data_IF_439668598970
#
_entry.id   IF_439668598970
#
_cell.length_a   1.000
_cell.length_b   1.000
_cell.length_c   1.000
_cell.angle_alpha   90.00
_cell.angle_beta   90.00
_cell.angle_gamma   90.00
#
_symmetry.space_group_name_H-M   'P 1'
#
loop_
_entity.id
_entity.type
_entity.pdbx_description
1 polymer ?
#
# COMPACT_ATOMS: atom_id res chain seq x y z
N UNK A 1 39.38 -21.85 -1.48
CA UNK A 1 40.07 -21.07 -2.21
C UNK A 1 39.61 -19.88 -2.89
N UNK A 2 40.29 -18.72 -2.39
CA UNK A 2 39.49 -17.15 -2.93
C UNK A 2 40.15 -17.32 -4.11
N UNK A 3 40.34 -16.10 -5.50
CA UNK A 3 40.15 -15.87 -6.72
C UNK A 3 41.64 -15.45 -7.35
N UNK A 4 42.44 -15.95 -6.09
CA UNK A 4 43.84 -15.60 -5.95
C UNK A 4 45.03 -16.81 -5.75
N UNK A 5 44.20 -17.85 -5.39
CA UNK A 5 44.60 -19.45 -5.14
C UNK A 5 45.77 -19.42 -3.77
N UNK A 6 45.38 -18.36 -2.91
CA UNK A 6 46.25 -18.24 -1.60
C UNK A 6 45.31 -19.18 -0.85
N UNK A 7 46.22 -20.04 0.52
CA UNK A 7 45.10 -21.24 1.11
C UNK A 7 44.41 -19.76 1.93
N UNK A 8 43.14 -20.44 2.69
CA UNK A 8 42.12 -19.39 3.07
C UNK A 8 42.89 -19.59 4.60
N UNK A 9 43.34 -18.61 5.01
CA UNK A 9 44.01 -18.09 6.03
C UNK A 9 42.87 -18.21 7.05
N UNK A 10 43.10 -18.89 8.45
CA UNK A 10 42.22 -18.72 9.58
C UNK A 10 42.10 -17.38 10.40
N UNK A 11 41.27 -16.57 10.49
CA UNK A 11 41.45 -15.49 11.34
C UNK A 11 42.30 -15.03 12.06
N UNK A 12 42.74 -16.43 13.51
CA UNK A 12 44.25 -16.17 14.13
C UNK A 12 45.13 -16.01 13.36
N UNK A 13 45.59 -17.22 12.46
CA UNK A 13 46.65 -17.04 11.36
C UNK A 13 46.47 -15.38 10.67
N UNK A 14 45.89 -15.41 10.53
CA UNK A 14 45.67 -13.46 9.79
C UNK A 14 46.25 -12.54 10.67
N UNK A 15 45.84 -12.65 12.20
CA UNK A 15 45.82 -11.61 13.10
C UNK A 15 47.70 -12.25 13.99
N UNK A 16 47.93 -13.00 13.88
CA UNK A 16 49.55 -13.78 14.14
C UNK A 16 50.25 -13.46 12.93
N UNK A 17 50.06 -13.45 11.77
CA UNK A 17 51.23 -12.24 11.08
C UNK A 17 51.45 -10.84 10.84
N UNK A 18 50.31 -10.54 11.07
CA UNK A 18 50.29 -8.97 11.12
C UNK A 18 50.89 -8.31 12.81
N UNK A 19 51.00 -8.94 13.85
CA UNK A 19 51.22 -8.98 15.16
C UNK A 19 53.21 -9.34 15.20
N UNK A 20 53.19 -10.42 14.49
CA UNK A 20 54.51 -11.19 14.23
C UNK A 20 55.27 -10.16 14.42
N UNK A 21 56.32 -10.23 15.21
CA UNK A 21 57.84 -9.57 15.87
C UNK A 21 57.05 -8.45 17.04
N UNK A 22 56.43 -8.66 17.27
CA UNK A 22 55.46 -7.48 18.69
C UNK A 22 55.29 -8.79 19.77
N UNK A 23 54.05 -9.60 19.27
CA UNK A 23 53.51 -10.31 19.48
C UNK A 23 53.33 -12.21 19.09
N UNK A 24 53.42 -12.89 20.12
CA UNK A 24 53.12 -14.49 19.60
C UNK A 24 51.79 -14.87 20.13
N UNK A 25 50.52 -14.92 19.46
CA UNK A 25 49.68 -15.68 20.06
C UNK A 25 49.58 -16.77 20.28
N UNK A 26 49.47 -17.44 21.82
CA UNK A 26 49.57 -18.67 22.42
C UNK A 26 47.99 -19.27 21.99
N UNK A 27 46.91 -18.84 22.28
CA UNK A 27 45.67 -19.09 22.06
C UNK A 27 44.19 -18.13 22.26
N UNK A 28 42.85 -18.28 21.92
CA UNK A 28 42.09 -17.55 22.25
C UNK A 28 41.50 -17.77 23.32
N UNK A 29 41.33 -16.83 24.34
CA UNK A 29 40.16 -17.09 25.76
C UNK A 29 39.30 -16.85 25.79
N UNK A 30 38.72 -15.86 25.16
CA UNK A 30 37.14 -15.29 25.26
C UNK A 30 37.16 -14.25 24.48
N UNK A 31 35.47 -13.83 24.26
CA UNK A 31 35.00 -13.16 23.90
C UNK A 31 34.46 -12.61 24.27
N UNK A 32 34.57 -10.95 24.35
CA UNK A 32 33.81 -10.05 25.21
C UNK A 32 33.08 -9.00 24.53
N UNK A 33 31.83 -8.65 24.91
CA UNK A 33 30.58 -7.86 23.94
C UNK A 33 31.26 -6.48 24.15
N UNK A 34 32.19 -5.69 24.56
CA UNK A 34 32.79 -4.43 24.65
C UNK A 34 33.88 -4.21 24.39
N UNK A 35 34.89 -5.38 24.16
CA UNK A 35 36.17 -5.20 23.85
C UNK A 35 36.65 -6.26 23.08
N UNK A 36 35.72 -6.87 22.59
CA UNK A 36 35.84 -8.29 21.47
C UNK A 36 36.74 -9.42 21.77
N UNK A 37 37.32 -9.77 20.68
CA UNK A 37 37.94 -10.87 20.93
C UNK A 37 39.06 -10.88 22.10
N UNK A 38 39.17 -11.95 22.80
CA UNK A 38 40.83 -11.60 24.07
C UNK A 38 41.47 -12.82 23.61
N UNK A 39 42.97 -12.79 23.30
CA UNK A 39 43.88 -13.44 23.30
C UNK A 39 44.97 -13.79 24.36
N UNK A 40 45.56 -14.54 24.26
CA UNK A 40 46.84 -14.94 25.72
C UNK A 40 47.96 -15.10 24.73
N UNK A 41 48.76 -13.61 24.82
CA UNK A 41 50.17 -13.78 23.92
C UNK A 41 51.00 -13.48 24.86
N UNK A 42 52.44 -13.88 24.35
CA UNK A 42 53.63 -13.41 24.45
C UNK A 42 54.54 -12.18 24.14
N UNK A 43 54.21 -11.50 24.98
CA UNK A 43 54.86 -9.87 24.08
C UNK A 43 56.56 -10.41 24.01
N UNK A 44 56.89 -10.00 22.81
CA UNK A 44 58.66 -10.04 22.28
C UNK A 44 59.49 -9.41 23.19
N UNK A 45 58.91 -8.17 23.45
CA UNK A 45 60.05 -7.57 23.72
C UNK A 45 59.92 -7.62 25.18
N UNK A 46 59.25 -8.04 25.76
CA UNK A 46 59.05 -8.20 27.82
C UNK A 46 59.62 -9.74 27.71
N UNK A 47 59.68 -10.64 26.75
CA UNK A 47 59.12 -11.40 27.11
C UNK A 47 58.05 -12.16 28.56
N UNK A 48 56.86 -11.37 28.29
CA UNK A 48 56.19 -11.25 29.99
C UNK A 48 54.17 -12.27 29.00
N UNK A 49 53.68 -13.12 29.41
CA UNK A 49 52.39 -13.26 29.08
C UNK A 49 51.86 -12.69 29.55
N UNK A 50 50.55 -11.83 28.50
CA UNK A 50 49.66 -11.10 28.96
C UNK A 50 48.45 -12.01 28.71
N UNK A 51 46.87 -10.83 28.54
CA UNK A 51 45.73 -11.08 28.11
C UNK A 51 45.30 -9.79 27.34
N UNK A 52 45.04 -10.00 25.71
CA UNK A 52 45.48 -8.38 25.11
C UNK A 52 43.93 -8.83 23.98
N UNK A 53 43.46 -7.45 23.91
CA UNK A 53 42.01 -7.95 22.88
C UNK A 53 42.69 -7.60 21.53
N UNK A 54 41.93 -7.75 20.65
CA UNK A 54 42.41 -7.50 19.28
C UNK A 54 43.03 -5.75 18.72
N UNK A 55 42.42 -4.91 19.42
CA UNK A 55 42.48 -3.57 18.84
C UNK A 55 43.80 -2.98 20.18
N UNK A 56 44.35 -3.79 21.00
CA UNK A 56 45.49 -3.42 21.88
C UNK A 56 46.67 -3.94 21.06
N UNK A 57 46.67 -5.36 20.21
CA UNK A 57 47.45 -5.79 19.81
C UNK A 57 48.35 -5.52 18.64
N UNK A 58 46.84 -4.59 17.83
CA UNK A 58 47.14 -4.39 16.54
C UNK A 58 47.38 -2.46 16.33
N UNK A 59 47.34 -1.95 17.44
CA UNK A 59 47.21 -0.54 17.98
C UNK A 59 46.00 0.38 17.11
N UNK A 60 44.66 -0.82 17.07
CA UNK A 60 43.72 -0.10 16.05
C UNK A 60 41.97 0.35 16.99
N UNK A 61 42.06 1.54 17.39
CA UNK A 61 40.32 1.57 18.03
C UNK A 61 39.14 1.00 17.11
N UNK A 62 39.31 0.73 15.83
CA UNK A 62 38.42 0.58 15.09
C UNK A 62 38.72 -1.10 14.81
N UNK A 63 38.02 -2.07 15.29
CA UNK A 63 38.03 -3.30 15.22
C UNK A 63 36.98 -3.76 14.24
N UNK A 64 37.72 -3.90 12.80
CA UNK A 64 37.17 -3.75 11.50
C UNK A 64 38.58 -4.32 10.83
N UNK A 65 39.01 -5.56 11.64
CA UNK A 65 39.91 -6.20 10.91
C UNK A 65 39.23 -7.74 10.63
N UNK A 66 38.07 -7.81 10.05
CA UNK A 66 37.31 -8.78 9.64
C UNK A 66 37.52 -7.88 7.88
N UNK A 67 37.49 -8.51 7.08
CA UNK A 67 37.48 -8.45 5.42
C UNK A 67 35.62 -8.95 5.74
N UNK A 68 35.17 -8.80 6.05
CA UNK A 68 33.36 -8.44 6.63
C UNK A 68 33.29 -7.78 5.08
N UNK A 69 33.52 -8.91 3.93
CA UNK A 69 32.03 -8.61 2.95
C UNK A 69 30.97 -9.37 3.73
N UNK A 70 30.27 -8.05 3.91
CA UNK A 70 28.71 -8.72 4.07
C UNK A 70 28.68 -9.66 2.99
N UNK A 71 28.79 -11.04 2.65
CA UNK A 71 28.33 -12.26 2.25
C UNK A 71 26.76 -11.50 1.30
N UNK A 72 27.39 -11.24 0.01
CA UNK A 72 25.77 -11.17 -0.51
C UNK A 72 24.36 -11.29 0.22
N UNK A 73 23.76 -11.02 0.70
CA UNK A 73 22.44 -11.28 1.82
C UNK A 73 22.01 -11.85 -0.11
N UNK A 74 22.15 -13.00 0.13
CA UNK A 74 20.90 -13.52 -1.29
C UNK A 74 19.81 -13.23 -0.61
N UNK A 75 18.88 -12.20 -0.94
CA UNK A 75 17.47 -11.85 -0.25
C UNK A 75 16.84 -13.03 -0.91
N UNK A 76 16.42 -14.57 -0.11
CA UNK A 76 15.57 -15.36 -0.12
C UNK A 76 14.23 -14.62 -0.43
N UNK A 77 13.66 -14.12 -1.66
CA UNK A 77 12.93 -13.22 -2.10
C UNK A 77 11.55 -14.04 -1.99
N UNK A 78 10.98 -13.89 -0.73
CA UNK A 78 9.88 -14.73 -0.25
C UNK A 78 8.80 -14.76 -1.21
N UNK A 79 8.51 -13.85 -1.90
CA UNK A 79 7.47 -13.74 -3.59
C UNK A 79 8.49 -12.86 -4.31
N UNK A 80 9.45 -12.39 -4.61
CA UNK A 80 9.92 -11.81 -5.94
C UNK A 80 9.57 -10.25 -6.10
N UNK A 81 8.44 -9.81 -5.31
CA UNK A 81 7.61 -8.56 -5.40
C UNK A 81 8.11 -7.63 -4.53
N UNK A 82 8.85 -7.53 -3.61
CA UNK A 82 9.12 -6.23 -2.41
C UNK A 82 8.78 -4.95 -2.90
N UNK A 83 9.47 -4.78 -4.13
CA UNK A 83 9.72 -3.15 -4.49
C UNK A 83 8.42 -3.05 -5.30
N UNK A 84 7.66 -3.98 -5.75
CA UNK A 84 6.28 -3.50 -6.47
C UNK A 84 5.44 -2.78 -6.25
N UNK A 85 4.20 -1.95 -7.01
CA UNK A 85 3.63 -0.91 -6.18
C UNK A 85 2.16 -2.01 -5.65
N UNK A 86 1.95 -3.25 -6.42
CA UNK A 86 1.37 -3.88 -5.92
C UNK A 86 1.30 -4.40 -4.56
N UNK A 87 2.76 -4.49 -4.35
CA UNK A 87 3.24 -5.26 -2.68
C UNK A 87 3.19 -3.96 -2.04
N UNK A 88 3.56 -2.90 -2.13
CA UNK A 88 3.05 -1.72 -1.43
C UNK A 88 1.68 -1.62 -0.85
N UNK A 89 0.64 -1.66 -1.89
CA UNK A 89 -1.05 -1.71 -1.72
C UNK A 89 -1.18 -3.09 -0.81
N UNK A 90 -0.63 -4.32 -0.24
CA UNK A 90 -1.09 -4.98 0.56
C UNK A 90 -0.35 -4.52 1.81
N UNK A 91 0.75 -4.07 1.78
CA UNK A 91 1.39 -3.54 3.29
C UNK A 91 0.58 -2.14 3.64
N UNK A 92 0.17 -1.00 3.17
CA UNK A 92 -0.79 -0.39 3.30
C UNK A 92 -1.81 -0.35 3.99
N UNK A 93 -2.84 -1.77 3.01
CA UNK A 93 -3.66 -2.42 3.91
C UNK A 93 -3.42 -2.61 5.40
N UNK A 94 -2.34 -3.58 5.58
CA UNK A 94 -2.04 -4.18 6.58
C UNK A 94 -1.74 -2.88 7.86
N UNK A 95 -0.98 -2.21 7.14
CA UNK A 95 -0.53 -1.12 8.09
C UNK A 95 -1.93 -0.32 8.60
N UNK A 96 -2.89 0.15 7.73
CA UNK A 96 -4.08 1.17 8.27
C UNK A 96 -4.79 0.05 9.80
N UNK A 97 -4.46 -1.06 9.49
CA UNK A 97 -5.37 -2.29 10.30
C UNK A 97 -4.63 -2.54 11.48
N UNK A 98 -3.21 -2.41 11.30
CA UNK A 98 -2.45 -3.28 12.58
C UNK A 98 -1.52 -1.94 13.39
N UNK A 99 -1.41 -0.85 12.24
CA UNK A 99 -0.26 0.05 13.07
C UNK A 99 -1.29 1.26 13.40
N UNK A 100 -1.27 1.48 14.84
CA UNK A 100 -1.96 3.19 15.96
C UNK A 100 -1.86 4.02 15.43
N UNK A 101 -0.42 4.15 14.84
CA UNK A 101 0.69 5.71 14.01
C UNK A 101 -0.74 6.15 12.83
N UNK A 102 -1.11 5.19 12.33
CA UNK A 102 -2.07 5.71 11.24
C UNK A 102 -3.52 6.58 11.01
N UNK A 103 -3.52 7.23 10.64
CA UNK A 103 -4.96 7.97 10.28
C UNK A 103 -5.82 6.98 10.51
N UNK A 104 -7.03 7.47 11.32
CA UNK A 104 -8.10 6.35 11.30
C UNK A 104 -8.22 5.61 11.60
N UNK A 105 -7.19 4.69 12.16
CA UNK A 105 -6.37 3.30 12.74
C UNK A 105 -7.65 2.83 13.82
N UNK A 106 -8.11 3.71 14.45
CA UNK A 106 -9.00 3.09 15.40
C UNK A 106 -10.40 2.30 14.55
N UNK A 107 -10.90 3.12 13.57
CA UNK A 107 -12.11 2.49 12.51
C UNK A 107 -11.88 1.46 11.80
N UNK A 108 -10.17 1.04 11.03
CA UNK A 108 -9.66 0.25 10.33
C UNK A 108 -9.41 -0.89 11.52
N UNK A 109 -9.13 -0.57 12.69
CA UNK A 109 -8.63 -2.05 13.39
C UNK A 109 -9.76 -3.05 13.62
N UNK A 110 -11.20 -2.42 13.89
CA UNK A 110 -12.22 -2.62 14.58
C UNK A 110 -12.73 -3.49 13.10
N UNK A 111 -12.30 -3.07 11.83
CA UNK A 111 -12.98 -3.84 10.66
C UNK A 111 -12.38 -4.67 10.04
N UNK A 112 -10.80 -4.74 10.08
CA UNK A 112 -9.70 -5.76 9.90
C UNK A 112 -9.54 -5.74 8.17
N UNK A 113 -9.73 -6.92 7.89
CA UNK A 113 -8.83 -8.03 7.06
C UNK A 113 -9.03 -8.92 6.70
N UNK A 114 -9.57 -10.00 6.08
CA UNK A 114 -9.49 -11.21 5.55
C UNK A 114 -8.59 -11.82 6.43
N UNK A 115 -8.08 -12.99 7.38
CA UNK A 115 -7.50 -13.82 7.84
C UNK A 115 -6.20 -14.34 6.37
N UNK A 116 -6.80 -15.02 5.51
CA UNK A 116 -5.98 -15.11 4.84
C UNK A 116 -5.06 -14.19 3.56
N UNK A 117 -5.55 -13.18 3.86
CA UNK A 117 -4.38 -11.91 3.25
C UNK A 117 -3.59 -11.33 4.49
N UNK A 118 -3.33 -12.04 5.87
CA UNK A 118 -2.46 -12.55 6.24
C UNK A 118 -1.11 -12.54 5.62
N UNK A 119 -0.76 -13.49 4.32
CA UNK A 119 -0.31 -13.91 3.38
C UNK A 119 -0.57 -13.22 2.31
N UNK A 120 1.21 -12.37 1.69
CA UNK A 120 0.86 -11.86 0.41
C UNK A 120 0.75 -12.61 -0.95
N UNK A 121 0.65 -14.27 -1.00
CA UNK A 121 0.43 -14.94 -1.67
C UNK A 121 -1.48 -15.15 -2.29
N UNK A 122 -1.56 -15.27 -0.93
CA UNK A 122 -3.04 -15.32 -0.60
C UNK A 122 -3.95 -14.09 -1.37
N UNK A 123 -3.35 -12.79 -1.32
CA UNK A 123 -3.76 -11.59 -1.47
C UNK A 123 -3.07 -11.31 -2.91
N UNK A 124 -2.25 -11.83 -3.40
CA UNK A 124 -1.59 -12.07 -4.73
C UNK A 124 -2.81 -12.75 -5.47
N UNK A 125 -2.98 -14.21 -5.50
CA UNK A 125 -3.81 -15.24 -5.73
C UNK A 125 -5.26 -14.59 -5.81
N UNK A 126 -5.72 -13.52 -5.00
CA UNK A 126 -7.17 -12.84 -5.07
C UNK A 126 -7.54 -11.70 -5.95
N UNK A 127 -6.47 -10.50 -5.72
CA UNK A 127 -5.93 -9.67 -6.10
C UNK A 127 -5.25 -9.35 -7.39
N UNK A 128 -4.32 -10.26 -8.20
CA UNK A 128 -3.22 -9.88 -8.73
C UNK A 128 -3.99 -9.55 -10.34
N UNK A 129 -4.90 -10.55 -10.63
CA UNK A 129 -5.04 -10.65 -11.94
C UNK A 129 -5.99 -9.11 -12.44
N UNK A 130 -6.96 -8.66 -11.41
CA UNK A 130 -7.46 -7.42 -12.02
C UNK A 130 -6.68 -6.27 -11.84
N UNK A 131 -5.49 -6.36 -11.31
CA UNK A 131 -4.42 -4.98 -10.95
C UNK A 131 -4.22 -4.12 -12.08
N UNK A 132 -4.00 -2.89 -11.96
CA UNK A 132 -3.77 -2.17 -13.42
C UNK A 132 -2.61 -1.31 -12.48
N UNK A 133 -1.07 -0.94 -12.84
CA UNK A 133 -0.48 0.30 -12.40
C UNK A 133 -1.13 1.35 -11.92
N UNK A 134 -0.78 2.30 -11.35
CA UNK A 134 -1.60 3.82 -11.04
C UNK A 134 -3.02 3.20 -10.03
N UNK A 135 -3.46 2.25 -9.68
CA UNK A 135 -4.74 2.30 -8.81
C UNK A 135 -3.97 1.13 -7.72
N UNK A 136 -5.11 2.31 -6.65
CA UNK A 136 -4.64 1.48 -4.98
C UNK A 136 -5.75 0.98 -5.23
N UNK A 137 -5.85 0.14 -3.55
CA UNK A 137 -6.90 -1.23 -3.12
C UNK A 137 -7.95 0.24 -2.66
N UNK A 138 -9.12 -0.29 -2.65
CA UNK A 138 -10.42 0.59 -2.12
C UNK A 138 -11.39 -0.69 -1.51
N UNK A 139 -12.05 0.21 -0.83
CA UNK A 139 -13.61 -0.71 0.05
C UNK A 139 -14.78 -0.04 -0.87
N UNK A 140 -15.34 -1.34 -1.14
CA UNK A 140 -16.47 -1.05 -1.78
C UNK A 140 -18.00 -0.37 -0.84
N UNK A 141 -18.05 -1.51 0.50
CA UNK A 141 -18.69 -0.71 1.51
C UNK A 141 -17.70 -0.35 2.76
N UNK A 142 -17.35 0.89 2.91
CA UNK A 142 -16.85 1.12 3.64
C UNK A 142 -17.22 0.76 5.24
N UNK A 143 -18.34 0.21 5.59
CA UNK A 143 -18.98 -0.34 6.78
C UNK A 143 -18.15 -1.58 6.74
N UNK A 144 -17.88 -2.67 5.90
CA UNK A 144 -16.74 -3.87 6.46
C UNK A 144 -15.68 -3.33 5.66
N UNK A 145 -15.11 -4.46 6.61
CA UNK A 145 -13.11 -4.85 6.13
C UNK A 145 -12.49 -5.12 5.04
N UNK A 146 -11.31 -5.24 4.44
CA UNK A 146 -10.64 -5.75 3.60
C UNK A 146 -11.32 -7.58 2.95
N UNK A 147 -11.63 -7.62 2.31
CA UNK A 147 -11.75 -9.32 2.01
C UNK A 147 -11.92 -8.86 -0.09
N UNK A 148 -11.88 -10.08 -0.53
CA UNK A 148 -11.86 -10.11 -2.19
C UNK A 148 -13.20 -9.51 -2.21
N UNK A 149 -13.96 -10.25 -1.77
CA UNK A 149 -15.77 -9.65 -2.44
C UNK A 149 -15.95 -8.04 -1.65
N UNK A 150 -15.36 -7.53 -0.84
CA UNK A 150 -15.35 -5.98 -0.54
C UNK A 150 -13.96 -4.99 -0.89
N UNK A 151 -13.19 -5.77 -1.76
CA UNK A 151 -12.58 -4.65 -1.94
C UNK A 151 -12.47 -4.36 -3.70
N UNK A 152 -11.80 -3.37 -4.70
CA UNK A 152 -11.63 -3.38 -5.70
C UNK A 152 -10.62 -2.22 -6.11
N UNK A 153 -9.64 -2.25 -7.35
CA UNK A 153 -8.48 -1.43 -7.44
C UNK A 153 -9.04 -0.11 -8.19
N UNK A 154 -8.71 0.85 -7.61
CA UNK A 154 -9.94 2.38 -7.70
C UNK A 154 -8.98 2.94 -7.75
N UNK A 155 -8.80 4.67 -8.99
CA UNK A 155 -8.16 5.59 -8.48
C UNK A 155 -8.18 6.23 -7.49
N UNK A 156 -7.06 7.26 -7.35
CA UNK A 156 -7.47 7.97 -6.42
C UNK A 156 -8.83 8.89 -6.54
N UNK A 157 -9.17 9.48 -7.90
CA UNK A 157 -10.28 10.11 -8.35
C UNK A 157 -11.53 9.17 -7.39
N UNK A 158 -11.09 7.91 -7.97
CA UNK A 158 -12.92 7.00 -7.27
C UNK A 158 -12.50 6.71 -5.89
N UNK A 159 -11.51 6.92 -5.21
CA UNK A 159 -11.50 6.32 -4.07
C UNK A 159 -11.77 8.33 -3.11
N UNK A 160 -11.68 9.12 -3.72
CA UNK A 160 -11.93 10.51 -3.22
C UNK A 160 -13.59 10.59 -3.21
N UNK A 161 -14.39 9.79 -4.28
CA UNK A 161 -15.63 9.46 -4.50
C UNK A 161 -16.38 8.75 -3.43
N UNK A 162 -15.86 7.82 -2.90
CA UNK A 162 -16.06 6.85 -1.56
C UNK A 162 -16.00 7.54 -0.54
N UNK A 163 -15.70 8.50 -0.38
CA UNK A 163 -15.57 9.18 1.09
C UNK A 163 -16.35 9.56 1.70
N UNK A 164 -17.01 9.46 2.85
CA UNK A 164 -18.03 9.69 3.70
C UNK A 164 -18.46 11.40 3.79
N UNK A 165 -17.85 12.00 4.13
CA UNK A 165 -17.90 13.36 3.86
C UNK A 165 -18.72 13.79 2.26
N UNK A 166 -18.66 13.11 1.29
CA UNK A 166 -19.19 13.62 -0.11
C UNK A 166 -20.74 13.69 0.32
N UNK A 167 -21.31 14.71 -0.42
CA UNK A 167 -22.42 15.14 -0.46
C UNK A 167 -23.25 14.42 -1.26
N UNK A 168 -24.03 12.90 -0.77
CA UNK A 168 -24.95 12.38 -1.69
C UNK A 168 -26.42 12.67 -2.11
N UNK A 169 -26.87 12.50 -3.22
CA UNK A 169 -28.19 12.97 -3.24
C UNK A 169 -28.97 11.46 -3.52
N UNK A 170 -30.34 10.99 -3.17
CA UNK A 170 -31.13 10.18 -4.01
C UNK A 170 -31.36 10.55 -5.41
N UNK A 171 -31.06 9.11 -6.25
CA UNK A 171 -31.29 9.59 -7.89
C UNK A 171 -32.77 9.64 -7.89
N UNK A 172 -33.27 8.47 -7.30
CA UNK A 172 -34.93 8.02 -7.90
C UNK A 172 -35.32 8.02 -6.37
N UNK A 173 -36.48 7.87 -5.82
CA UNK A 173 -37.48 8.39 -4.28
C UNK A 173 -37.63 7.26 -4.10
N UNK A 174 -38.00 6.20 -5.04
CA UNK A 174 -38.64 5.23 -4.85
C UNK A 174 -37.36 3.74 -4.55
N UNK A 175 -36.21 4.19 -4.18
CA UNK A 175 -34.74 3.36 -4.52
C UNK A 175 -34.16 3.87 -3.45
N UNK A 176 -33.48 3.10 -2.42
CA UNK A 176 -32.53 3.82 -1.42
C UNK A 176 -30.67 3.49 -2.26
N UNK A 177 -30.96 4.02 -3.13
CA UNK A 177 -29.63 4.07 -3.95
C UNK A 177 -29.42 5.78 -3.65
N UNK A 178 -28.23 6.01 -3.08
CA UNK A 178 -27.66 7.60 -3.06
C UNK A 178 -26.30 7.30 -4.09
N UNK A 179 -26.53 8.61 -5.34
CA UNK A 179 -25.66 8.35 -5.76
C UNK A 179 -24.55 9.94 -5.25
N UNK A 180 -23.20 10.12 -6.14
CA UNK A 180 -22.40 11.31 -5.54
C UNK A 180 -22.80 12.23 -6.16
N UNK A 181 -23.14 13.67 -5.48
CA UNK A 181 -23.54 14.67 -6.27
C UNK A 181 -22.64 15.27 -7.49
N UNK A 182 -21.01 15.03 -7.30
CA UNK A 182 -20.10 15.55 -8.11
C UNK A 182 -20.09 14.64 -9.21
N UNK A 183 -20.13 13.49 -9.05
CA UNK A 183 -20.39 12.30 -9.99
C UNK A 183 -21.46 12.81 -11.55
N UNK A 184 -22.88 12.67 -10.75
CA UNK A 184 -23.74 13.89 -11.53
C UNK A 184 -23.83 14.97 -11.76
N UNK A 185 -23.09 15.98 -11.28
CA UNK A 185 -22.51 17.16 -11.64
C UNK A 185 -21.43 16.66 -13.12
N UNK A 186 -20.40 16.09 -13.10
CA UNK A 186 -19.42 15.88 -13.80
C UNK A 186 -20.35 15.34 -15.30
N UNK A 187 -21.31 14.08 -15.04
CA UNK A 187 -22.06 13.44 -16.31
C UNK A 187 -22.86 14.49 -17.01
N UNK A 188 -23.05 15.06 -16.58
CA UNK A 188 -23.87 16.33 -16.80
C UNK A 188 -23.66 17.64 -17.03
N UNK A 189 -22.29 17.88 -16.78
CA UNK A 189 -21.67 18.99 -17.23
C UNK A 189 -21.67 19.96 -16.26
N UNK A 190 -22.38 20.04 -15.38
CA UNK A 190 -22.78 21.09 -14.43
C UNK A 190 -21.85 21.57 -13.07
N UNK A 191 -21.60 22.43 -12.76
CA UNK A 191 -20.94 22.84 -11.92
C UNK A 191 -21.97 22.42 -10.62
N UNK A 192 -20.78 21.73 -9.56
CA UNK A 192 -21.20 21.20 -8.28
C UNK A 192 -21.94 22.23 -7.76
N UNK A 193 -21.37 22.95 -7.51
CA UNK A 193 -22.09 24.49 -6.79
C UNK A 193 -23.44 24.50 -7.05
N UNK A 194 -23.75 24.70 -8.07
CA UNK A 194 -25.25 25.17 -8.94
C UNK A 194 -25.97 23.91 -8.94
N UNK A 195 -25.41 22.52 -8.86
CA UNK A 195 -26.22 21.32 -8.68
C UNK A 195 -26.52 21.14 -7.46
N UNK A 196 -25.96 22.03 -6.02
CA UNK A 196 -25.59 21.57 -5.14
C UNK A 196 -26.88 22.34 -4.34
N UNK A 197 -27.18 23.89 -4.72
CA UNK A 197 -28.24 25.15 -4.67
C UNK A 197 -29.39 24.41 -5.42
N UNK A 198 -29.44 23.77 -6.52
CA UNK A 198 -30.72 23.50 -6.96
C UNK A 198 -31.23 22.24 -6.16
N UNK A 199 -30.77 21.57 -5.68
CA UNK A 199 -31.11 20.25 -4.80
C UNK A 199 -31.76 20.96 -2.95
N UNK A 200 -31.06 22.16 -3.14
CA UNK A 200 -31.23 22.91 -1.60
C UNK A 200 -32.54 23.54 -1.75
N UNK A 201 -32.80 23.86 -2.99
CA UNK A 201 -34.00 24.77 -4.06
C UNK A 201 -35.34 23.32 -3.67
N UNK A 202 -35.39 22.58 -2.91
CA UNK A 202 -36.44 21.60 -3.28
C UNK A 202 -36.60 21.09 -4.71
N UNK A 203 -36.05 20.94 -5.88
CA UNK A 203 -35.94 20.29 -6.64
C UNK A 203 -35.75 18.89 -6.79
N UNK A 204 -36.46 18.22 -7.54
CA UNK A 204 -36.43 17.01 -7.18
C UNK A 204 -34.45 16.74 -8.67
N UNK A 205 -34.38 15.36 -7.95
CA UNK A 205 -32.71 15.08 -8.62
C UNK A 205 -32.75 15.17 -9.70
N UNK A 206 -33.91 14.57 -10.75
CA UNK A 206 -33.82 14.89 -12.29
C UNK A 206 -33.98 16.15 -12.60
N UNK A 207 -34.91 16.92 -12.27
CA UNK A 207 -35.38 18.39 -12.80
C UNK A 207 -33.83 19.04 -12.53
N UNK A 208 -33.16 18.78 -11.29
CA UNK A 208 -31.65 20.05 -10.91
C UNK A 208 -30.73 19.32 -11.70
N UNK A 209 -30.54 18.32 -12.59
CA UNK A 209 -29.91 17.55 -13.83
C UNK A 209 -30.04 18.24 -14.84
N UNK A 210 -31.50 17.84 -15.36
CA UNK A 210 -31.85 18.37 -16.66
C UNK A 210 -31.99 19.58 -16.99
N UNK A 211 -32.14 20.35 -15.82
CA UNK A 211 -32.30 21.83 -15.92
C UNK A 211 -30.84 22.47 -16.48
N UNK A 212 -30.76 23.23 -18.31
CA UNK A 212 -29.53 23.81 -18.53
C UNK A 212 -29.67 24.77 -18.31
N UNK A 213 -28.06 25.94 -17.77
CA UNK A 213 -27.51 26.99 -17.79
C UNK A 213 -27.08 27.57 -19.05
N UNK A 214 -27.66 29.02 -18.88
CA UNK A 214 -27.57 29.48 -20.25
C UNK A 214 -25.59 29.23 -20.52
N UNK A 215 -24.56 28.92 -19.20
CA UNK A 215 -23.37 28.84 -19.96
C UNK A 215 -22.93 27.53 -20.34
N UNK A 216 -23.85 26.55 -20.19
CA UNK A 216 -23.77 25.04 -20.40
C UNK A 216 -24.32 25.02 -22.25
N UNK A 217 -25.40 26.05 -22.60
CA UNK A 217 -25.82 26.33 -23.66
C UNK A 217 -24.91 26.69 -24.44
N UNK A 218 -24.23 28.23 -23.80
CA UNK A 218 -23.66 28.80 -24.66
C UNK A 218 -22.17 28.13 -24.67
N UNK A 219 -21.38 27.14 -24.34
CA UNK A 219 -20.42 26.61 -24.56
C UNK A 219 -20.60 25.56 -24.97
N UNK A 220 -21.95 24.32 -25.43
CA UNK A 220 -22.12 23.62 -26.03
C UNK A 220 -22.67 23.80 -27.50
N UNK A 221 -22.67 24.73 -27.84
CA UNK A 221 -22.78 26.24 -29.22
C UNK A 221 -21.61 25.81 -29.49
N UNK A 222 -20.35 26.43 -28.44
CA UNK A 222 -19.20 26.97 -28.89
C UNK A 222 -18.43 25.28 -29.27
N UNK A 223 -18.88 24.54 -29.04
CA UNK A 223 -18.10 22.69 -29.10
C UNK A 223 -17.83 22.47 -30.42
N UNK A 224 -16.73 22.02 -31.20
CA UNK A 224 -16.65 21.07 -32.71
C UNK A 224 -17.84 19.89 -32.39
N UNK A 225 -18.14 19.34 -33.68
CA UNK A 225 -19.31 17.86 -33.15
C UNK A 225 -18.32 16.59 -32.53
N UNK A 226 -16.96 16.68 -32.92
CA UNK A 226 -16.26 15.92 -32.35
C UNK A 226 -15.84 16.27 -31.00
N UNK A 227 -15.90 17.71 -29.94
CA UNK A 227 -15.32 17.85 -28.74
C UNK A 227 -17.16 17.49 -27.96
N UNK A 228 -18.55 17.90 -28.67
CA UNK A 228 -19.44 17.05 -28.28
C UNK A 228 -19.60 15.87 -28.34
N UNK A 229 -19.38 14.76 -29.29
CA UNK A 229 -18.95 13.59 -29.16
C UNK A 229 -18.51 13.21 -28.03
N UNK A 230 -17.10 13.34 -27.68
CA UNK A 230 -16.18 13.11 -26.99
C UNK A 230 -16.91 13.35 -25.16
N UNK A 231 -18.00 14.44 -25.13
CA UNK A 231 -18.21 14.92 -23.93
C UNK A 231 -19.72 13.70 -23.42
N UNK A 232 -20.29 13.46 -24.58
CA UNK A 232 -21.18 12.10 -24.63
C UNK A 232 -20.56 11.08 -24.18
N UNK A 233 -19.20 10.60 -24.79
CA UNK A 233 -18.45 9.32 -24.22
C UNK A 233 -17.81 9.09 -23.00
N UNK A 234 -17.40 10.62 -22.40
CA UNK A 234 -16.90 10.43 -20.92
C UNK A 234 -17.82 10.50 -19.82
N UNK A 235 -18.88 11.06 -20.27
CA UNK A 235 -20.35 11.42 -19.58
C UNK A 235 -21.05 10.10 -19.40
N UNK A 236 -21.49 8.79 -20.28
CA UNK A 236 -21.66 7.84 -20.61
C UNK A 236 -20.30 6.69 -19.57
N UNK A 237 -19.24 7.12 -20.01
CA UNK A 237 -18.37 6.04 -19.06
C UNK A 237 -18.32 6.76 -17.52
N UNK A 238 -18.97 7.23 -16.86
CA UNK A 238 -19.22 7.94 -15.75
C UNK A 238 -20.44 7.43 -15.20
N UNK A 239 -21.65 7.43 -15.89
CA UNK A 239 -23.63 6.78 -15.66
C UNK A 239 -23.22 5.16 -15.93
N UNK A 240 -22.94 4.84 -16.76
CA UNK A 240 -23.25 3.36 -16.86
C UNK A 240 -22.36 2.49 -15.44
N UNK A 241 -21.66 2.90 -15.09
CA UNK A 241 -21.75 1.76 -13.56
C UNK A 241 -22.67 2.28 -12.63
N UNK A 242 -22.99 3.22 -12.38
CA UNK A 242 -24.01 4.06 -11.83
C UNK A 242 -24.92 3.37 -11.65
N UNK A 243 -25.90 3.41 -13.06
CA UNK A 243 -26.96 3.26 -13.40
C UNK A 243 -27.39 1.40 -13.30
N UNK A 244 -26.20 0.71 -13.59
CA UNK A 244 -25.79 -0.64 -13.53
C UNK A 244 -26.11 -1.11 -12.23
N UNK A 245 -25.44 -0.30 -10.93
CA UNK A 245 -25.62 -0.47 -9.60
C UNK A 245 -27.31 0.02 -9.19
N UNK A 246 -27.32 1.13 -9.70
CA UNK A 246 -29.34 0.99 -9.67
C UNK A 246 -29.79 0.09 -9.96
N UNK A 247 -29.65 -0.93 -10.92
CA UNK A 247 -30.19 -1.39 -11.81
C UNK A 247 -30.12 -2.87 -10.67
N UNK A 248 -29.38 -3.02 -9.77
CA UNK A 248 -28.84 -4.30 -9.20
C UNK A 248 -29.84 -3.87 -7.93
N UNK A 249 -29.79 -3.04 -7.47
CA UNK A 249 -30.26 -2.44 -5.68
C UNK A 249 -31.86 -2.43 -6.18
N UNK A 250 -32.34 -2.19 -7.78
CA UNK A 250 -33.79 -2.08 -8.18
C UNK A 250 -34.51 -3.25 -8.05
N UNK A 251 -33.45 -4.56 -8.70
CA UNK A 251 -33.77 -5.54 -8.94
C UNK A 251 -33.53 -6.36 -7.34
N UNK A 252 -33.11 -6.39 -6.91
CA UNK A 252 -32.79 -6.52 -5.41
C UNK A 252 -33.76 -6.44 -4.00
N UNK A 253 -34.27 -5.03 -4.66
CA UNK A 253 -35.62 -4.18 -3.51
C UNK A 253 -36.96 -5.20 -4.38
N UNK A 254 -36.39 -5.39 -5.67
CA UNK A 254 -38.44 -5.88 -6.05
C UNK A 254 -38.40 -7.22 -5.72
N UNK A 255 -37.55 -8.22 -5.69
CA UNK A 255 -37.30 -9.66 -5.41
C UNK A 255 -37.57 -9.72 -3.64
N UNK A 256 -37.25 -8.54 -2.81
CA UNK A 256 -37.73 -8.71 -1.35
C UNK A 256 -39.11 -8.34 -1.10
N UNK A 257 -39.51 -7.73 -2.37
CA UNK A 257 -40.97 -7.08 -1.77
C UNK A 257 -41.87 -8.18 -2.89
N UNK A 258 -41.63 -8.85 -3.62
CA UNK A 258 -42.16 -9.89 -4.07
C UNK A 258 -42.25 -10.97 -2.83
N UNK A 259 -41.53 -11.57 -2.20
CA UNK A 259 -40.56 -12.31 -1.58
C UNK A 259 -41.64 -12.09 -0.22
N UNK A 260 -41.39 -10.68 0.49
CA UNK A 260 -42.61 -10.38 1.19
C UNK A 260 -44.49 -10.45 1.35
N UNK A 261 -44.69 -10.14 -0.32
CA UNK A 261 -45.96 -10.84 -0.62
C UNK A 261 -46.82 -11.81 -0.04
N UNK A 262 -45.42 -12.74 -1.10
CA UNK A 262 -46.24 -14.42 -1.12
C UNK A 262 -46.03 -14.60 0.28
N UNK A 263 -45.39 -14.17 1.36
CA UNK A 263 -45.55 -14.52 2.94
C UNK A 263 -46.53 -14.54 3.58
N UNK A 264 -47.72 -13.79 2.73
CA UNK A 264 -49.21 -12.64 3.86
C UNK A 264 -50.30 -14.10 2.97
#
# INVERSE_FOLDING_TARGET
>A
MNAEGKPNMTRLEKLQEKVAGRFEIIEEVAFDHEKGHQYHVLNLETWEEEIRCTGELTGTKDTSFNNYEPGRRYSVSTHGMSDTSFYHQWKQMKSRCNNSTQPYHGTYSLLGYCKEWESFDNFKRDMYDSYKPGLTIDRIDNTKGYSKDNCRWATLKQQQRNKINNTKMPLFNEIPLTVNVIDMADAFGLNTMTLRYRLENNQSPMQALTKQTNKQKEHMQAMTPEEQYQFICESNAILEPILEEALEQYINWYDNQLHASEMK
#
